data_IF_682226289817
#
_entry.id   IF_682226289817
#
_cell.length_a   1.000
_cell.length_b   1.000
_cell.length_c   1.000
_cell.angle_alpha   90.00
_cell.angle_beta   90.00
_cell.angle_gamma   90.00
#
_symmetry.space_group_name_H-M   'P 1'
#
loop_
_entity.id
_entity.type
_entity.pdbx_description
1 polymer ?
#
# COMPACT_ATOMS: atom_id res chain seq x y z
N UNK A 1 2.70 -1.70 -6.41
CA UNK A 1 1.07 -1.18 -6.25
C UNK A 1 0.79 -1.19 -7.93
N UNK A 2 0.05 -1.88 -7.93
CA UNK A 2 -1.21 -1.62 -9.31
C UNK A 2 -2.50 -1.38 -9.47
N UNK A 3 -2.93 0.00 -9.89
CA UNK A 3 -4.26 0.46 -9.73
C UNK A 3 -4.86 0.47 -11.42
N UNK A 4 -5.98 -0.21 -11.40
CA UNK A 4 -6.54 -0.40 -12.12
C UNK A 4 -7.93 -0.21 -12.23
N UNK A 5 -8.67 0.34 -13.25
CA UNK A 5 -10.40 0.63 -13.30
C UNK A 5 -10.92 0.71 -14.56
N UNK A 6 -12.02 0.51 -14.91
CA UNK A 6 -12.94 0.47 -16.17
C UNK A 6 -13.37 1.70 -16.71
N UNK A 7 -13.44 2.96 -15.87
CA UNK A 7 -14.31 3.75 -16.22
C UNK A 7 -13.16 5.63 -16.00
N UNK A 8 -13.60 6.68 -16.12
CA UNK A 8 -12.99 7.89 -15.94
C UNK A 8 -11.52 8.01 -16.67
N UNK A 9 -10.45 8.54 -16.38
CA UNK A 9 -8.93 8.25 -16.77
C UNK A 9 -8.57 6.83 -16.86
N UNK A 10 -8.88 6.10 -16.76
CA UNK A 10 -8.57 4.42 -16.89
C UNK A 10 -9.45 3.75 -17.74
N UNK A 11 -10.36 3.94 -18.83
CA UNK A 11 -10.95 4.35 -20.02
C UNK A 11 -9.74 4.15 -21.14
N UNK A 12 -10.10 2.79 -21.91
CA UNK A 12 -8.81 2.54 -22.97
C UNK A 12 -8.89 4.10 -23.30
N UNK A 13 -9.77 4.55 -23.95
CA UNK A 13 -9.40 5.92 -24.68
C UNK A 13 -8.56 6.64 -24.18
N UNK A 14 -7.45 6.37 -23.03
CA UNK A 14 -6.52 6.95 -22.78
C UNK A 14 -5.33 6.04 -22.44
N UNK A 15 -5.39 4.94 -22.88
CA UNK A 15 -4.14 4.19 -23.34
C UNK A 15 -2.93 5.33 -23.94
N UNK A 16 -1.62 5.69 -23.22
CA UNK A 16 -0.96 5.78 -23.58
C UNK A 16 -0.32 6.85 -23.07
N UNK A 17 -1.06 7.38 -21.82
CA UNK A 17 -0.71 8.78 -21.16
C UNK A 17 -0.85 8.17 -19.85
N UNK A 18 -0.60 8.97 -18.38
CA UNK A 18 0.03 9.06 -17.45
C UNK A 18 -1.57 9.09 -16.64
N UNK A 19 -2.19 8.29 -16.14
CA UNK A 19 -3.24 8.59 -15.85
C UNK A 19 -3.42 8.42 -14.08
N UNK A 20 -2.92 8.07 -13.46
CA UNK A 20 -2.09 7.74 -12.10
C UNK A 20 -1.13 8.20 -11.97
N UNK A 21 -1.14 9.20 -10.57
CA UNK A 21 0.09 9.28 -9.73
C UNK A 21 0.07 8.70 -8.61
N UNK A 22 1.25 8.54 -7.99
CA UNK A 22 1.13 7.80 -6.79
C UNK A 22 2.33 8.18 -6.06
N UNK A 23 2.52 8.69 -4.72
CA UNK A 23 3.78 9.25 -4.39
C UNK A 23 3.12 8.76 -2.57
N UNK A 24 4.69 8.61 -1.94
CA UNK A 24 4.58 8.11 -0.38
C UNK A 24 4.61 9.46 0.38
N UNK A 25 3.55 9.37 1.61
CA UNK A 25 3.18 10.47 1.99
C UNK A 25 4.16 11.23 2.85
N UNK A 26 5.49 10.37 3.24
CA UNK A 26 6.85 10.55 3.91
C UNK A 26 7.80 11.52 2.77
N UNK A 27 7.75 11.37 1.44
CA UNK A 27 8.19 12.27 0.65
C UNK A 27 7.38 12.13 -0.20
N UNK A 28 6.43 13.03 -0.24
CA UNK A 28 5.65 13.48 -1.47
C UNK A 28 6.00 14.05 -2.73
N UNK A 29 7.32 14.33 -3.01
CA UNK A 29 7.92 14.88 -3.95
C UNK A 29 7.90 13.99 -4.74
N UNK A 30 8.68 12.72 -4.44
CA UNK A 30 8.56 11.56 -5.30
C UNK A 30 7.45 10.52 -5.79
N UNK A 31 7.45 11.41 -6.42
CA UNK A 31 5.87 11.15 -7.32
C UNK A 31 6.05 10.08 -8.63
N UNK A 32 5.52 9.07 -8.48
CA UNK A 32 5.39 7.92 -9.73
C UNK A 32 4.04 7.79 -10.18
N UNK A 33 4.50 8.02 -11.61
CA UNK A 33 3.53 8.29 -12.93
C UNK A 33 3.29 6.83 -13.42
N UNK A 34 2.11 6.23 -13.32
CA UNK A 34 1.46 4.95 -14.07
C UNK A 34 0.94 5.39 -15.18
N UNK A 35 1.47 4.88 -16.70
CA UNK A 35 1.16 4.84 -17.51
C UNK A 35 0.06 3.48 -17.72
N UNK A 36 -0.84 3.93 -18.57
CA UNK A 36 -1.91 3.04 -18.84
C UNK A 36 -1.93 1.88 -20.01
N UNK A 37 -0.71 1.46 -20.02
CA UNK A 37 -0.34 0.60 -21.41
C UNK A 37 0.11 -0.42 -21.35
N UNK A 38 1.03 -0.35 -19.89
CA UNK A 38 2.32 -1.37 -19.57
C UNK A 38 1.36 -1.69 -18.06
N UNK A 39 1.09 -2.46 -17.60
CA UNK A 39 0.82 -2.76 -15.96
C UNK A 39 2.43 -2.39 -15.13
N UNK A 40 2.42 -1.07 -14.86
CA UNK A 40 3.80 -0.43 -14.25
C UNK A 40 3.50 -1.14 -13.21
N UNK A 41 4.78 -1.59 -12.17
CA UNK A 41 5.28 -1.91 -11.11
C UNK A 41 5.66 -0.32 -10.27
N UNK A 42 4.94 -0.44 -9.38
CA UNK A 42 5.65 0.56 -8.43
C UNK A 42 6.49 -0.15 -6.86
N UNK A 43 7.46 -0.01 -6.16
CA UNK A 43 7.48 -0.70 -5.29
C UNK A 43 7.14 0.18 -4.01
N UNK A 44 6.28 -0.74 -3.45
CA UNK A 44 6.04 -0.30 -2.16
C UNK A 44 7.06 -0.36 -0.81
N UNK A 45 7.12 0.27 -0.35
CA UNK A 45 8.00 0.18 1.28
C UNK A 45 6.56 -0.10 2.43
N UNK A 46 7.12 -0.82 3.30
CA UNK A 46 5.93 -1.70 3.77
C UNK A 46 6.14 -0.61 4.79
N UNK A 47 4.95 -1.00 5.97
CA UNK A 47 4.56 0.02 7.11
C UNK A 47 4.49 1.84 6.68
N UNK A 48 4.25 2.07 5.57
CA UNK A 48 3.73 3.35 4.94
C UNK A 48 2.53 2.97 4.28
N UNK A 49 2.45 4.57 4.22
CA UNK A 49 1.17 5.19 3.49
C UNK A 49 1.57 6.26 2.47
N UNK A 50 0.78 5.84 1.25
CA UNK A 50 0.67 6.12 0.09
C UNK A 50 -0.19 6.96 -0.26
N UNK A 51 -0.33 7.95 -1.03
CA UNK A 51 -1.42 9.03 -1.71
C UNK A 51 -1.28 8.86 -3.20
N UNK A 52 -2.53 8.14 -3.80
CA UNK A 52 -3.13 7.65 -5.03
C UNK A 52 -3.92 8.96 -5.75
N UNK A 53 -3.86 9.27 -6.69
CA UNK A 53 -4.43 10.59 -7.47
C UNK A 53 -4.71 10.79 -8.65
N UNK A 54 -5.78 10.83 -9.42
CA UNK A 54 -5.82 10.77 -11.36
C UNK A 54 -5.61 12.32 -11.78
N UNK A 55 -5.08 12.23 -12.93
CA UNK A 55 -4.70 13.08 -13.98
C UNK A 55 -6.13 14.10 -14.00
N UNK A 56 -6.38 15.36 -13.76
CA UNK A 56 -7.39 15.72 -14.00
C UNK A 56 -7.84 16.12 -15.41
N UNK A 57 -6.45 16.72 -16.11
CA UNK A 57 -6.52 17.34 -17.22
C UNK A 57 -7.00 15.90 -18.24
N UNK A 58 -6.75 14.80 -18.16
CA UNK A 58 -7.38 13.81 -18.93
C UNK A 58 -8.90 13.31 -18.92
N UNK A 59 -9.40 13.88 -16.92
CA UNK A 59 -11.04 14.00 -17.23
C UNK A 59 -11.03 12.92 -15.94
N UNK A 60 -12.47 12.94 -15.74
CA UNK A 60 -12.73 12.83 -14.12
C UNK A 60 -11.79 11.06 -13.56
N UNK A 61 -11.97 11.19 -12.16
CA UNK A 61 -11.62 9.75 -11.68
C UNK A 61 -12.31 8.85 -12.23
N UNK A 62 -11.74 7.67 -12.44
CA UNK A 62 -12.54 6.05 -12.56
C UNK A 62 -13.43 6.46 -11.21
N UNK A 63 -14.71 5.53 -11.93
CA UNK A 63 -15.83 5.31 -10.61
C UNK A 63 -15.50 3.74 -9.91
N UNK A 64 -14.69 2.65 -10.63
CA UNK A 64 -14.15 1.54 -9.96
C UNK A 64 -12.90 1.49 -10.12
N UNK A 65 -12.16 1.37 -9.33
CA UNK A 65 -10.94 0.85 -8.80
C UNK A 65 -10.11 0.13 -7.95
N UNK A 66 -9.39 -0.86 -8.88
CA UNK A 66 -8.97 -1.89 -8.06
C UNK A 66 -7.30 -1.57 -7.45
N UNK A 67 -7.07 -1.94 -6.38
CA UNK A 67 -5.51 -1.65 -5.82
C UNK A 67 -5.42 -3.19 -5.34
N UNK A 68 -4.30 -3.42 -6.38
CA UNK A 68 -3.33 -4.99 -5.88
C UNK A 68 -2.10 -4.81 -6.18
N UNK A 69 -1.28 -4.73 -4.72
CA UNK A 69 -0.13 -5.44 -4.50
C UNK A 69 0.61 -6.45 -5.25
N UNK A 70 1.55 -5.70 -6.21
CA UNK A 70 1.98 -7.10 -6.91
C UNK A 70 2.80 -7.43 -6.32
N UNK A 71 3.40 -9.08 -6.55
CA UNK A 71 4.49 -9.22 -5.53
C UNK A 71 3.94 -8.76 -3.94
N UNK A 72 2.31 -8.94 -3.78
CA UNK A 72 2.07 -9.19 -2.28
C UNK A 72 1.98 -8.51 -1.28
N UNK A 73 1.77 -8.74 -0.38
CA UNK A 73 2.16 -8.39 0.81
C UNK A 73 2.34 -9.58 1.91
N UNK A 74 3.84 -9.40 2.55
CA UNK A 74 3.87 -10.68 3.19
C UNK A 74 2.50 -10.54 4.79
N UNK A 75 2.87 -11.80 5.55
CA UNK A 75 2.30 -11.49 6.46
C UNK A 75 2.74 -10.47 7.81
N UNK A 76 1.88 -9.89 8.34
CA UNK A 76 1.27 -8.56 8.99
C UNK A 76 1.82 -7.86 8.37
N UNK A 77 2.57 -7.25 7.24
CA UNK A 77 2.98 -6.35 6.30
C UNK A 77 1.52 -5.58 6.04
N UNK A 78 1.61 -4.18 6.31
CA UNK A 78 0.47 -3.34 6.41
C UNK A 78 1.13 -2.22 5.86
N UNK A 79 0.43 -1.53 4.95
CA UNK A 79 0.16 -0.36 3.83
C UNK A 79 -1.05 0.68 4.50
N UNK A 80 -1.10 1.59 4.26
CA UNK A 80 -1.97 2.63 4.07
C UNK A 80 -2.13 3.27 2.58
N UNK A 81 -3.26 3.33 2.40
CA UNK A 81 -3.70 4.41 1.46
C UNK A 81 -4.50 5.16 1.23
N UNK A 82 -4.64 6.58 0.79
CA UNK A 82 -5.16 7.42 0.45
C UNK A 82 -5.73 7.69 -0.96
N UNK A 83 -6.86 7.38 -1.21
CA UNK A 83 -6.97 7.90 -2.83
C UNK A 83 -7.74 9.40 -2.72
N UNK A 84 -7.37 10.18 -3.79
CA UNK A 84 -8.22 11.22 -3.80
C UNK A 84 -9.09 10.96 -4.81
N UNK A 85 -10.52 10.66 -4.62
CA UNK A 85 -11.49 11.46 -5.10
C UNK A 85 -12.98 12.33 -4.93
N UNK A 86 -13.56 12.51 -6.16
CA UNK A 86 -14.50 13.65 -6.07
C UNK A 86 -15.36 13.57 -4.62
N UNK A 87 -15.51 14.99 -4.03
CA UNK A 87 -16.08 15.53 -2.97
C UNK A 87 -17.39 15.21 -2.95
N UNK A 88 -18.19 15.05 -4.72
CA UNK A 88 -19.23 14.70 -4.25
C UNK A 88 -19.54 13.56 -4.33
N UNK A 89 -18.69 12.50 -4.13
CA UNK A 89 -19.45 11.15 -3.39
C UNK A 89 -19.61 10.81 -2.07
N UNK A 90 -20.77 9.91 -1.73
CA UNK A 90 -21.43 10.05 -0.56
C UNK A 90 -20.96 8.14 -0.49
N UNK A 91 -21.49 7.41 -1.01
CA UNK A 91 -21.69 6.51 -1.53
C UNK A 91 -20.64 5.22 -1.79
N UNK A 92 -19.97 4.31 -1.33
CA UNK A 92 -19.17 3.27 -1.64
C UNK A 92 -19.32 2.28 -1.49
N UNK A 93 -19.34 1.51 -2.39
CA UNK A 93 -19.08 -0.38 -2.65
C UNK A 93 -17.91 -1.08 -2.64
N UNK A 94 -17.70 -1.39 -1.72
CA UNK A 94 -16.10 -1.93 -0.80
C UNK A 94 -16.51 -3.59 -1.45
N UNK A 95 -15.24 -4.03 -2.17
CA UNK A 95 -15.12 -5.88 -2.00
C UNK A 95 -13.55 -5.60 -2.11
N UNK A 96 -13.07 -6.78 -0.69
CA UNK A 96 -12.14 -6.85 -0.74
C UNK A 96 -11.59 -8.78 -0.30
N UNK A 97 -11.16 -9.21 -0.91
CA UNK A 97 -10.21 -10.71 -0.43
C UNK A 97 -10.07 -10.36 0.86
N UNK A 98 -8.98 -9.68 1.94
CA UNK A 98 -8.95 -9.30 2.88
C UNK A 98 -8.71 -8.41 3.23
N UNK A 99 -9.49 -7.49 4.25
CA UNK A 99 -10.62 -8.63 4.95
C UNK A 99 -11.72 -9.08 4.32
N UNK A 100 -12.18 -10.32 4.23
CA UNK A 100 -13.46 -10.49 3.70
C UNK A 100 -14.64 -9.30 3.28
N UNK A 101 -14.65 -8.22 2.25
CA UNK A 101 -15.44 -7.73 2.62
C UNK A 101 -15.92 -7.46 1.06
N UNK A 102 -17.45 -7.78 1.19
CA UNK A 102 -18.57 -8.16 -0.05
C UNK A 102 -19.85 -7.70 0.10
N UNK A 103 -20.26 -6.80 -0.57
CA UNK A 103 -21.27 -5.94 -0.18
C UNK A 103 -23.15 -6.55 -0.30
N UNK A 104 -22.81 -8.13 -1.28
CA UNK A 104 -24.19 -8.66 -1.72
C UNK A 104 -23.89 -10.04 -0.98
N UNK A 105 -22.99 -10.02 0.14
CA UNK A 105 -22.57 -11.15 1.21
C UNK A 105 -23.24 -10.08 2.44
N UNK A 106 -23.33 -8.77 2.53
CA UNK A 106 -23.22 -8.18 3.98
C UNK A 106 -22.38 -8.26 4.93
N UNK A 107 -20.98 -7.87 4.37
CA UNK A 107 -19.58 -8.20 4.97
C UNK A 107 -19.36 -6.62 4.82
N UNK A 108 -19.57 -5.78 5.02
CA UNK A 108 -19.63 -4.45 5.16
C UNK A 108 -17.59 -3.92 5.66
N UNK A 109 -17.50 -2.77 5.12
CA UNK A 109 -16.48 -1.93 5.70
C UNK A 109 -16.88 -1.45 7.64
N UNK A 110 -16.27 -1.35 8.37
CA UNK A 110 -16.52 -0.35 9.54
C UNK A 110 -16.28 1.23 8.99
N UNK A 111 -17.41 1.97 8.85
CA UNK A 111 -16.50 3.38 8.62
C UNK A 111 -16.64 3.82 9.65
N UNK A 112 -14.99 4.59 9.73
CA UNK A 112 -14.48 5.35 11.34
C UNK A 112 -14.50 7.03 10.57
N UNK A 113 -14.24 8.13 11.87
CA UNK A 113 -14.60 9.14 11.74
C UNK A 113 -13.17 10.14 11.48
N UNK A 114 -12.29 9.13 11.92
CA UNK A 114 -10.87 9.71 11.52
C UNK A 114 -9.71 9.06 11.27
N UNK A 115 -8.31 9.73 11.00
CA UNK A 115 -7.54 8.86 10.96
C UNK A 115 -7.06 7.95 11.96
N UNK A 116 -6.92 8.57 13.20
CA UNK A 116 -6.45 8.00 14.05
C UNK A 116 -7.09 6.34 14.55
N UNK A 117 -8.47 6.85 14.46
CA UNK A 117 -9.27 5.79 14.46
C UNK A 117 -8.83 4.37 13.39
N UNK A 118 -8.41 4.76 12.12
CA UNK A 118 -8.60 4.17 11.27
C UNK A 118 -7.15 3.38 11.82
N UNK A 119 -6.20 4.54 11.67
CA UNK A 119 -4.18 3.49 12.17
C UNK A 119 -4.69 2.79 13.32
N UNK A 120 -5.79 2.89 14.38
CA UNK A 120 -5.11 2.37 15.58
C UNK A 120 -6.08 0.54 15.12
N UNK A 121 -7.01 0.61 13.74
CA UNK A 121 -7.60 -1.13 13.65
C UNK A 121 -6.85 -1.84 12.90
N UNK A 122 -6.86 -2.98 13.76
CA UNK A 122 -5.69 -4.08 13.66
C UNK A 122 -6.61 -4.70 12.36
N UNK A 123 -7.97 -4.68 12.48
CA UNK A 123 -8.57 -5.89 11.76
C UNK A 123 -8.94 -5.77 9.71
N UNK A 124 -8.22 -4.62 9.58
CA UNK A 124 -8.27 -3.83 8.19
C UNK A 124 -9.63 -3.85 7.96
N UNK A 125 -10.64 -4.03 8.59
CA UNK A 125 -12.39 -3.04 7.97
C UNK A 125 -12.26 -2.36 7.77
N UNK A 126 -11.58 -1.11 8.80
CA UNK A 126 -12.04 -0.01 8.85
C UNK A 126 -11.58 1.08 7.53
N UNK A 127 -12.08 2.14 7.29
CA UNK A 127 -12.47 2.71 6.19
C UNK A 127 -12.98 4.37 6.67
N UNK A 128 -11.95 5.37 6.23
CA UNK A 128 -12.61 6.52 6.33
C UNK A 128 -12.43 7.80 5.43
N UNK A 129 -13.60 8.11 5.44
CA UNK A 129 -14.13 9.08 4.36
C UNK A 129 -13.52 10.35 4.70
N UNK A 130 -12.65 11.45 4.56
CA UNK A 130 -12.58 12.96 4.51
C UNK A 130 -12.90 13.61 3.38
N UNK A 131 -14.60 13.24 3.48
CA UNK A 131 -14.98 15.05 2.47
C UNK A 131 -14.44 15.66 2.01
N UNK A 132 -14.23 16.29 3.33
CA UNK A 132 -13.32 17.66 2.99
C UNK A 132 -12.37 17.99 2.63
N UNK A 133 -11.78 16.98 2.26
CA UNK A 133 -10.29 17.33 1.84
C UNK A 133 -9.98 15.74 0.41
N UNK A 134 -11.66 15.61 0.27
CA UNK A 134 -11.71 14.41 -0.97
C UNK A 134 -10.75 12.75 -1.09
N UNK A 135 -10.70 12.74 0.57
CA UNK A 135 -9.56 11.43 0.47
C UNK A 135 -10.32 10.31 1.47
N UNK A 136 -10.63 8.97 0.45
CA UNK A 136 -11.02 7.94 1.10
C UNK A 136 -9.19 6.57 1.67
N UNK A 137 -9.12 6.75 3.00
CA UNK A 137 -8.06 5.73 3.21
C UNK A 137 -8.58 4.53 3.80
N UNK A 138 -8.44 3.51 3.79
CA UNK A 138 -7.66 2.41 4.09
C UNK A 138 -6.82 1.96 4.57
N UNK A 139 -6.32 0.65 4.85
CA UNK A 139 -5.14 -0.04 4.79
C UNK A 139 -5.66 -1.56 4.61
N UNK A 140 -4.36 -1.80 4.22
CA UNK A 140 -3.88 -3.29 3.48
C UNK A 140 -3.21 -4.14 4.12
N UNK A 141 -2.84 -5.40 3.74
CA UNK A 141 -2.39 -6.58 4.79
C UNK A 141 -2.75 -8.09 4.11
N UNK A 142 -2.07 -9.12 4.75
CA UNK A 142 -1.69 -9.96 4.14
C UNK A 142 -2.04 -10.97 5.43
N UNK A 143 -2.96 -12.00 5.76
CA UNK A 143 -2.56 -12.99 6.78
C UNK A 143 -1.75 -14.14 6.43
N UNK A 144 -1.22 -14.16 5.09
CA UNK A 144 -0.61 -15.38 4.09
C UNK A 144 1.09 -14.87 4.02
N UNK A 145 1.70 -15.85 4.38
CA UNK A 145 3.46 -15.67 4.32
C UNK A 145 3.92 -16.41 2.86
N UNK A 146 4.64 -15.51 2.82
CA UNK A 146 5.81 -16.18 1.34
C UNK A 146 6.25 -17.31 1.55
N UNK A 147 6.05 -18.68 1.00
CA UNK A 147 6.17 -20.32 1.05
C UNK A 147 7.35 -20.43 0.20
N UNK A 148 7.42 -20.06 -0.89
CA UNK A 148 8.49 -20.26 -1.74
C UNK A 148 9.26 -19.33 -2.97
N UNK A 149 10.39 -19.25 -3.28
CA UNK A 149 10.84 -18.48 -4.26
C UNK A 149 10.25 -18.00 -5.56
N UNK A 150 9.74 -17.07 -6.07
CA UNK A 150 9.58 -16.53 -6.71
C UNK A 150 7.94 -16.49 -6.82
N UNK A 151 7.34 -16.78 -5.53
CA UNK A 151 5.92 -16.72 -5.45
C UNK A 151 5.34 -15.09 -5.59
N UNK A 152 4.61 -14.89 -6.45
CA UNK A 152 4.02 -13.75 -7.09
C UNK A 152 3.14 -13.14 -6.05
N UNK A 153 2.52 -13.81 -5.42
CA UNK A 153 1.89 -13.22 -3.96
C UNK A 153 1.51 -14.24 -2.73
N UNK A 154 1.74 -13.92 -1.42
CA UNK A 154 2.04 -14.91 -0.01
C UNK A 154 0.68 -15.62 -0.64
N UNK A 155 0.62 -16.91 0.34
CA UNK A 155 -0.38 -17.79 -0.07
C UNK A 155 -1.24 -18.10 -1.53
N UNK A 156 0.07 -18.06 -2.56
CA UNK A 156 -1.10 -17.35 -3.73
C UNK A 156 -2.24 -16.76 -4.18
N UNK A 157 -2.34 -15.57 -2.97
CA UNK A 157 -3.83 -15.32 -3.29
C UNK A 157 -3.01 -13.45 -2.94
N UNK A 158 -3.34 -13.15 -4.66
CA UNK A 158 -2.82 -11.94 -4.33
C UNK A 158 -4.44 -10.98 -4.12
N UNK A 159 -3.78 -10.16 -2.82
CA UNK A 159 -5.00 -9.51 -2.12
C UNK A 159 -5.61 -8.24 -2.65
N UNK A 160 -6.79 -7.77 -3.01
CA UNK A 160 -6.92 -6.40 -3.54
C UNK A 160 -7.75 -5.78 -3.06
N UNK A 161 -8.53 -4.61 -3.10
CA UNK A 161 -9.24 -3.71 -2.50
C UNK A 161 -9.84 -3.21 -3.82
N UNK A 162 -11.14 -3.65 -4.16
CA UNK A 162 -11.85 -2.77 -4.74
C UNK A 162 -13.03 -1.84 -4.67
N UNK A 163 -12.78 -0.65 -5.15
CA UNK A 163 -13.82 0.23 -4.17
C UNK A 163 -14.50 0.77 -5.90
N UNK A 164 -15.66 0.63 -5.35
CA UNK A 164 -16.64 1.46 -6.56
C UNK A 164 -17.66 2.48 -5.79
N UNK A 165 -17.35 3.65 -6.28
CA UNK A 165 -18.15 5.10 -6.00
C UNK A 165 -19.64 4.72 -6.76
N UNK A 166 -20.73 4.74 -5.70
CA UNK A 166 -22.42 3.96 -6.34
C UNK A 166 -22.87 5.60 -7.02
N UNK A 167 -22.16 6.80 -6.65
CA UNK A 167 -22.81 8.30 -6.78
C UNK A 167 -21.36 9.02 -7.35
N UNK A 168 -21.97 10.16 -7.57
CA UNK A 168 -21.08 11.51 -7.57
C UNK A 168 -21.10 11.71 -9.11
N UNK A 169 -21.08 12.82 -9.46
CA UNK A 169 -21.00 12.94 -11.33
C UNK A 169 -19.49 12.52 -12.00
N UNK A 170 -19.48 12.93 -12.62
CA UNK A 170 -17.92 13.02 -13.59
C UNK A 170 -17.18 14.47 -13.33
N UNK A 171 -16.79 14.47 -11.95
CA UNK A 171 -16.10 15.64 -12.05
C UNK A 171 -14.96 15.37 -11.49
N UNK A 172 -13.70 15.95 -11.75
CA UNK A 172 -12.47 15.86 -11.53
C UNK A 172 -12.16 15.46 -10.02
N UNK A 173 -10.91 15.10 -9.46
CA UNK A 173 -10.96 14.77 -8.34
C UNK A 173 -9.80 15.77 -8.11
N UNK A 174 -10.13 16.62 -6.72
CA UNK A 174 -9.44 17.33 -5.92
C UNK A 174 -9.39 17.66 -4.56
N UNK A 175 -7.91 17.15 -4.05
CA UNK A 175 -8.00 17.02 -3.13
C UNK A 175 -6.72 18.12 -2.17
N UNK A 176 -7.05 18.71 -1.24
CA UNK A 176 -6.44 20.25 -0.74
C UNK A 176 -5.48 19.61 -0.17
N UNK A 177 -5.31 18.52 0.47
CA UNK A 177 -4.04 19.08 1.54
C UNK A 177 -3.07 17.71 1.59
N UNK A 178 -2.05 17.94 2.19
CA UNK A 178 -0.92 16.73 2.05
C UNK A 178 -1.61 15.82 3.24
N UNK A 179 -1.49 14.15 2.82
CA UNK A 179 -1.71 13.30 3.88
C UNK A 179 -0.93 13.19 4.31
N UNK A 180 -1.34 13.70 5.50
CA UNK A 180 -0.68 13.61 7.17
C UNK A 180 -0.07 11.67 6.89
N UNK A 181 1.59 11.52 6.77
CA UNK A 181 2.14 10.72 7.30
C UNK A 181 1.88 9.25 7.97
N UNK A 182 1.61 7.88 7.46
CA UNK A 182 1.67 7.15 8.42
C UNK A 182 2.58 6.78 8.89
N UNK A 183 3.34 6.24 10.50
CA UNK A 183 4.17 5.19 10.43
C UNK A 183 3.66 4.60 11.64
N UNK A 184 4.14 3.44 11.67
CA UNK A 184 4.01 2.47 12.00
C UNK A 184 4.69 2.44 13.02
N UNK A 185 4.69 2.08 14.57
CA UNK A 185 5.84 2.11 15.06
C UNK A 185 6.29 0.35 14.97
N UNK A 186 7.11 0.73 14.57
CA UNK A 186 8.78 -0.26 14.55
C UNK A 186 8.73 -1.35 15.32
N UNK A 187 8.04 -2.09 15.46
CA UNK A 187 8.36 -3.19 16.81
C UNK A 187 9.70 -3.72 16.35
N UNK A 188 10.13 -3.77 15.22
CA UNK A 188 11.50 -4.01 15.18
C UNK A 188 12.63 -2.98 15.55
N UNK A 189 13.57 -3.72 16.24
CA UNK A 189 14.56 -2.87 16.23
C UNK A 189 15.13 -2.26 15.35
N UNK A 190 15.41 -0.88 14.66
CA UNK A 190 16.15 -0.49 13.86
C UNK A 190 17.33 -1.40 13.88
N UNK A 191 17.81 -2.06 12.91
CA UNK A 191 19.63 -2.26 13.16
C UNK A 191 20.43 -1.22 12.94
N UNK A 192 21.08 -0.93 13.95
CA UNK A 192 21.91 0.54 14.28
C UNK A 192 22.88 0.18 13.00
N UNK A 193 23.36 1.22 12.35
CA UNK A 193 24.21 0.61 11.11
C UNK A 193 25.59 1.16 11.88
N UNK A 194 26.25 -0.12 12.41
CA UNK A 194 27.39 0.39 13.05
C UNK A 194 28.60 0.85 12.13
N UNK A 195 29.52 2.02 12.80
CA UNK A 195 30.54 2.25 11.90
C UNK A 195 31.32 1.08 11.95
N UNK A 196 31.91 0.59 10.02
CA UNK A 196 32.59 -0.66 10.23
C UNK A 196 33.79 -0.42 10.84
N UNK A 197 34.40 -1.65 11.76
CA UNK A 197 35.68 -1.34 12.59
C UNK A 197 36.41 -2.67 12.29
N UNK A 198 36.18 -3.65 11.24
CA UNK A 198 37.30 -4.46 10.91
C UNK A 198 36.64 -5.17 9.61
N UNK A 199 37.47 -4.81 8.18
CA UNK A 199 36.87 -4.83 6.99
C UNK A 199 36.73 -6.80 6.69
N UNK A 200 36.92 -7.55 7.75
CA UNK A 200 37.02 -9.03 7.41
C UNK A 200 35.60 -9.81 8.03
N UNK A 201 34.82 -9.00 9.12
CA UNK A 201 33.87 -9.68 9.75
C UNK A 201 33.00 -9.41 8.98
N UNK A 202 31.75 -10.08 8.77
CA UNK A 202 30.20 -9.69 8.37
C UNK A 202 30.05 -8.45 8.71
N UNK A 203 30.33 -7.76 10.20
CA UNK A 203 30.24 -6.39 10.70
C UNK A 203 30.37 -5.58 9.52
N UNK A 204 32.07 -5.99 9.61
CA UNK A 204 32.97 -5.19 8.42
C UNK A 204 32.41 -4.58 7.03
N UNK A 205 31.69 -5.83 6.75
CA UNK A 205 31.62 -5.62 5.27
C UNK A 205 30.05 -5.15 5.05
N UNK A 206 29.40 -4.44 6.82
CA UNK A 206 28.24 -3.52 6.45
C UNK A 206 27.10 -4.61 6.70
N UNK A 207 26.86 -6.04 7.30
CA UNK A 207 25.97 -6.32 7.45
C UNK A 207 25.12 -6.14 8.32
N UNK A 208 23.65 -5.96 8.32
CA UNK A 208 23.45 -5.58 9.62
C UNK A 208 22.97 -6.60 10.93
N UNK A 209 23.21 -6.51 11.90
CA UNK A 209 23.06 -7.19 12.93
C UNK A 209 21.99 -7.36 13.55
N UNK A 210 21.08 -8.42 13.66
CA UNK A 210 20.08 -8.55 14.72
C UNK A 210 20.48 -8.48 16.13
N UNK A 211 20.31 -6.98 17.13
CA UNK A 211 20.32 -6.96 18.25
C UNK A 211 19.23 -8.28 19.00
N UNK A 212 20.16 -9.05 19.21
CA UNK A 212 19.27 -10.34 20.12
C UNK A 212 19.28 -11.54 19.55
N UNK A 213 20.38 -11.27 18.64
CA UNK A 213 20.93 -13.11 17.82
C UNK A 213 22.10 -12.90 18.93
N UNK A 214 22.11 -14.50 19.40
CA UNK A 214 23.18 -15.34 20.15
C UNK A 214 22.82 -16.11 18.71
N UNK A 215 24.35 -16.26 18.10
CA UNK A 215 24.88 -17.33 17.30
C UNK A 215 25.16 -18.63 18.19
N UNK A 216 24.22 -19.61 17.32
CA UNK A 216 24.33 -20.77 18.17
C UNK A 216 25.93 -20.95 18.43
N UNK A 217 26.19 -21.53 20.11
CA UNK A 217 27.74 -21.64 20.28
C UNK A 217 28.43 -22.63 19.16
N UNK A 218 29.27 -21.75 18.73
CA UNK A 218 30.59 -22.49 17.30
C UNK A 218 31.30 -23.81 18.40
N UNK A 219 30.62 -24.88 17.91
CA UNK A 219 31.44 -26.10 17.95
C UNK A 219 32.57 -25.67 16.75
N UNK A 220 33.72 -26.13 17.66
CA UNK A 220 35.03 -25.63 17.02
C UNK A 220 35.70 -26.69 15.67
N UNK A 221 35.01 -25.83 14.72
CA UNK A 221 35.37 -26.84 13.22
C UNK A 221 36.92 -25.65 13.26
N UNK A 222 37.90 -26.63 13.90
CA UNK A 222 39.05 -26.28 13.57
C UNK A 222 39.22 -26.54 12.26
N UNK A 223 39.19 -25.74 10.95
CA UNK A 223 40.74 -25.50 9.97
C UNK A 223 41.40 -26.10 10.24
N UNK A 224 41.51 -27.87 9.93
CA UNK A 224 42.98 -28.17 9.90
C UNK A 224 43.94 -27.83 8.53
N UNK A 225 45.04 -27.45 9.07
CA UNK A 225 45.85 -26.88 8.13
C UNK A 225 46.54 -27.56 6.81
#
# INVERSE_FOLDING_TARGET
>A
MVVRGSSGVLKNKYKGKTPVFISRDDHPEDVYTQKGDVGHKFNLRLYKSYTVWFNSELGPPPRDVQFRPRYGLEKNETIRIAVCLPKSTNTFSIYSKYPELHPKRQLFPVWVNNLNDLDKDTSMKAFYWDKTNGYLYFKMSSPYSFSRPGQQCAGDLCLEVNIKREDGGDEPAVCDTPVTPWYFKDRYPRVKNRRCRYPSTPEGLGAPIETGFSPPAVEDDTCDV
#
